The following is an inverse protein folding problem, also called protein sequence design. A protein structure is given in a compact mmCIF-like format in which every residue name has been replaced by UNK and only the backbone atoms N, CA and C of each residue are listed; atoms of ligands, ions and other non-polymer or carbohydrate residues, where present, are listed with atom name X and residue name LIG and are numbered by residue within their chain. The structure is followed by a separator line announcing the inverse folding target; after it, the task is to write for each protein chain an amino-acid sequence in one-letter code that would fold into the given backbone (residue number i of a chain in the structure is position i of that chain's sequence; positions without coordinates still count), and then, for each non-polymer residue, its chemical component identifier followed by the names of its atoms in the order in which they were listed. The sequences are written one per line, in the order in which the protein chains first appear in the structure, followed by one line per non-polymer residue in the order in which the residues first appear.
data_IF_108469413110
#
_entry.id   IF_108469413110
#
_cell.length_a   1.000
_cell.length_b   1.000
_cell.length_c   1.000
_cell.angle_alpha   90.00
_cell.angle_beta   90.00
_cell.angle_gamma   90.00
#
_symmetry.space_group_name_H-M   'P 1'
#
loop_
_entity.id
_entity.type
_entity.pdbx_description
1 polymer ?
#
# COMPACT_ATOMS: atom_id res chain seq x y z
N UNK A 1 -13.69 5.82 4.83
CA UNK A 1 -12.59 5.59 4.38
C UNK A 1 -11.28 5.94 3.84
N UNK A 2 -10.17 5.45 4.16
CA UNK A 2 -9.02 5.53 3.43
C UNK A 2 -8.40 4.55 3.47
N UNK A 3 -7.83 4.31 1.99
CA UNK A 3 -7.10 3.62 1.29
C UNK A 3 -5.49 3.77 1.80
N UNK A 4 -4.64 3.10 2.34
CA UNK A 4 -2.92 3.60 2.67
C UNK A 4 -2.32 2.50 2.25
N UNK A 5 -1.56 2.78 1.01
CA UNK A 5 -0.55 1.93 0.34
C UNK A 5 0.70 1.67 1.10
N UNK A 6 1.07 0.92 2.01
CA UNK A 6 2.12 0.84 2.97
C UNK A 6 3.26 -0.17 2.35
N UNK A 7 4.30 -0.01 3.20
CA UNK A 7 5.31 -1.26 2.60
C UNK A 7 5.62 -1.74 4.15
N UNK A 8 5.94 -3.32 3.80
CA UNK A 8 6.66 -3.98 4.92
C UNK A 8 7.99 -4.03 4.66
N UNK A 9 8.79 -3.17 5.40
CA UNK A 9 10.55 -3.75 4.95
C UNK A 9 11.14 -4.50 6.09
N UNK A 10 11.34 -6.20 5.70
CA UNK A 10 11.43 -6.77 6.75
C UNK A 10 13.17 -6.97 6.97
N UNK A 11 14.07 -6.17 6.00
CA UNK A 11 15.39 -5.87 6.30
C UNK A 11 15.83 -4.86 7.84
N UNK A 12 13.86 -3.69 7.54
CA UNK A 12 14.79 -3.29 9.00
C UNK A 12 13.28 -3.38 9.71
N UNK A 13 12.70 -4.42 9.65
CA UNK A 13 11.50 -4.60 10.58
C UNK A 13 10.55 -3.73 10.94
N UNK A 14 9.81 -3.41 9.66
CA UNK A 14 8.97 -2.20 10.08
C UNK A 14 7.87 -1.82 8.86
N UNK A 15 7.12 -0.82 9.07
CA UNK A 15 6.14 -0.50 8.05
C UNK A 15 6.53 0.94 8.03
N UNK A 16 6.25 1.50 6.42
CA UNK A 16 6.19 2.79 6.18
C UNK A 16 4.63 3.13 5.15
N UNK A 17 3.64 4.13 5.68
CA UNK A 17 2.52 4.40 4.56
C UNK A 17 3.57 5.22 3.60
N UNK A 18 3.22 4.35 2.45
CA UNK A 18 3.72 5.54 1.08
C UNK A 18 2.52 6.48 1.03
N UNK A 19 1.48 6.52 0.50
CA UNK A 19 0.12 6.93 -0.30
C UNK A 19 -1.16 6.40 0.33
N UNK A 20 -2.01 7.22 0.12
CA UNK A 20 -3.39 7.97 0.70
C UNK A 20 -4.01 7.89 0.00
N UNK A 21 -5.33 7.27 -0.09
CA UNK A 21 -6.27 7.91 -1.08
C UNK A 21 -7.61 7.59 0.14
N UNK A 22 -8.17 9.28 0.53
CA UNK A 22 -8.54 10.02 1.32
C UNK A 22 -10.56 9.60 0.78
N UNK A 23 -11.54 9.48 1.97
CA UNK A 23 -12.69 9.75 1.56
C UNK A 23 -13.91 8.85 1.01
N UNK A 24 -13.03 7.80 0.80
CA UNK A 24 -13.82 6.40 0.15
C UNK A 24 -15.17 6.15 1.03
N UNK A 25 -15.66 5.48 0.00
CA UNK A 25 -17.38 4.69 1.01
C UNK A 25 -16.78 3.73 0.95
N UNK A 26 -17.05 3.21 2.16
CA UNK A 26 -16.56 1.59 2.77
C UNK A 26 -16.84 0.49 1.93
N UNK A 27 -17.63 0.26 0.61
CA UNK A 27 -17.92 -0.56 -0.03
C UNK A 27 -17.40 -0.16 -1.59
N UNK A 28 -16.88 0.96 -1.83
CA UNK A 28 -16.39 1.22 -2.84
C UNK A 28 -14.56 1.16 -2.33
N UNK A 29 -14.26 1.41 -0.96
CA UNK A 29 -12.53 0.72 -0.64
C UNK A 29 -12.25 -0.33 -0.82
N UNK A 30 -13.49 -1.34 -0.39
CA UNK A 30 -13.12 -2.65 -0.61
C UNK A 30 -13.68 -3.57 -1.86
N UNK A 31 -14.31 -2.97 -2.65
CA UNK A 31 -14.18 -2.84 -4.00
C UNK A 31 -13.06 -2.69 -5.02
N UNK A 32 -12.16 -1.50 -4.29
CA UNK A 32 -10.55 -1.29 -4.75
C UNK A 32 -9.80 -2.18 -4.35
N UNK A 33 -9.50 -2.56 -3.29
CA UNK A 33 -8.89 -3.28 -2.75
C UNK A 33 -9.45 -5.08 -3.18
N UNK A 34 -9.94 -5.93 -3.49
CA UNK A 34 -10.35 -6.87 -4.19
C UNK A 34 -10.23 -6.74 -5.36
N UNK A 35 -10.46 -5.93 -6.16
CA UNK A 35 -9.99 -6.08 -7.15
C UNK A 35 -8.23 -5.85 -7.56
N UNK A 36 -8.27 -5.10 -6.70
CA UNK A 36 -6.35 -5.50 -7.16
C UNK A 36 -5.66 -6.63 -6.19
N UNK A 37 -6.34 -7.17 -5.24
CA UNK A 37 -6.07 -8.75 -4.88
C UNK A 37 -6.17 -9.54 -5.98
N UNK A 38 -7.44 -9.35 -6.89
CA UNK A 38 -7.89 -10.10 -7.87
C UNK A 38 -6.90 -10.40 -9.59
N UNK A 39 -6.02 -8.93 -9.04
CA UNK A 39 -5.31 -9.07 -10.01
C UNK A 39 -3.80 -9.30 -10.25
N UNK A 40 -3.51 -9.61 -8.35
CA UNK A 40 -2.50 -10.50 -8.15
C UNK A 40 -2.23 -12.21 -8.40
N UNK A 41 -1.22 -12.29 -9.20
CA UNK A 41 -1.73 -13.93 -9.40
C UNK A 41 -1.09 -14.46 -8.65
N UNK A 42 -0.91 -15.54 -8.04
CA UNK A 42 -0.15 -16.43 -6.65
C UNK A 42 1.32 -16.31 -7.11
N UNK A 43 1.56 -16.88 -8.39
CA UNK A 43 3.16 -16.73 -8.50
C UNK A 43 3.75 -15.45 -8.79
N UNK A 44 2.83 -14.33 -8.57
CA UNK A 44 3.45 -13.11 -8.48
C UNK A 44 3.60 -12.68 -7.24
N UNK A 45 2.86 -12.94 -6.15
CA UNK A 45 2.67 -12.96 -5.00
C UNK A 45 4.01 -12.07 -4.38
N UNK A 46 4.75 -11.48 -3.64
CA UNK A 46 5.86 -11.36 -3.19
C UNK A 46 6.10 -12.86 -1.91
N UNK A 47 7.22 -13.46 -1.81
CA UNK A 47 6.88 -14.71 -0.59
C UNK A 47 7.28 -13.95 0.31
N UNK A 48 6.09 -13.81 1.54
CA UNK A 48 6.11 -13.31 3.15
C UNK A 48 7.47 -13.66 3.48
N UNK A 49 7.91 -14.64 3.18
CA UNK A 49 9.11 -15.15 4.36
C UNK A 49 10.56 -15.24 3.84
N UNK A 50 10.54 -14.50 2.44
CA UNK A 50 11.69 -14.08 1.29
C UNK A 50 12.33 -12.90 0.85
N UNK A 51 10.90 -11.93 0.68
CA UNK A 51 11.02 -11.04 0.19
C UNK A 51 11.79 -10.12 0.83
N UNK A 52 12.43 -9.08 0.49
CA UNK A 52 12.86 -8.03 1.34
C UNK A 52 12.06 -7.14 1.86
N UNK A 53 11.44 -6.81 0.91
CA UNK A 53 10.04 -5.95 1.44
C UNK A 53 8.75 -5.98 0.17
N UNK A 54 7.32 -6.28 1.25
CA UNK A 54 6.10 -6.59 0.57
C UNK A 54 5.69 -4.99 0.64
N UNK A 55 4.52 -4.98 -0.02
CA UNK A 55 3.16 -3.65 -0.49
C UNK A 55 2.18 -4.08 0.14
N UNK A 56 1.52 -3.66 0.74
CA UNK A 56 0.55 -4.31 1.39
C UNK A 56 -1.13 -2.55 1.41
N UNK A 57 -2.42 -2.83 0.86
CA UNK A 57 -3.20 -1.88 0.55
C UNK A 57 -4.38 -2.42 1.88
N UNK A 58 -4.07 -1.25 3.01
CA UNK A 58 -5.07 -1.12 4.11
C UNK A 58 -5.85 -0.18 4.02
N UNK A 59 -7.11 -0.75 4.66
CA UNK A 59 -8.51 0.20 5.23
C UNK A 59 -8.41 0.44 6.47
N UNK A 60 -8.48 1.51 6.37
CA UNK A 60 -8.77 2.40 7.35
C UNK A 60 -9.70 3.44 7.26
N UNK A 61 -10.40 3.44 8.83
CA UNK A 61 -11.50 4.70 9.27
C UNK A 61 -11.01 5.31 10.74
N UNK A 62 -10.91 6.60 10.46
CA UNK A 62 -10.52 7.31 11.54
C UNK A 62 -9.74 6.87 12.42
N UNK A 63 -8.91 6.19 11.89
CA UNK A 63 -6.89 5.95 12.67
C UNK A 63 -7.37 4.56 12.99
N UNK A 64 -8.49 3.94 13.00
CA UNK A 64 -8.41 2.74 13.10
C UNK A 64 -8.16 1.72 11.36
N UNK A 65 -7.08 0.75 12.06
CA UNK A 65 -7.17 -0.45 11.12
C UNK A 65 -8.52 -1.35 10.59
N UNK A 66 -8.96 -1.31 9.68
CA UNK A 66 -10.31 -1.75 9.93
C UNK A 66 -9.85 -3.48 8.62
N UNK A 67 -8.88 -3.12 7.75
CA UNK A 67 -8.81 -4.74 6.77
C UNK A 67 -7.50 -4.24 6.28
N UNK A 68 -6.95 -5.48 6.39
CA UNK A 68 -5.20 -5.59 5.27
C UNK A 68 -5.76 -5.99 4.11
N UNK A 69 -5.55 -6.17 2.81
CA UNK A 69 -5.72 -6.48 1.81
C UNK A 69 -5.45 -8.69 1.81
N UNK A 70 -6.10 -8.82 0.79
CA UNK A 70 -5.78 -10.24 1.05
C UNK A 70 -3.97 -10.76 0.39
N UNK A 71 -3.85 -9.89 -0.18
CA UNK A 71 -2.53 -9.99 -1.40
C UNK A 71 -1.38 -8.73 -1.06
N UNK A 72 -0.23 -9.41 -0.77
CA UNK A 72 0.81 -8.38 -0.78
C UNK A 72 0.86 -8.60 -2.39
N UNK A 73 0.58 -7.01 -2.95
CA UNK A 73 1.39 -6.23 -3.84
C UNK A 73 2.78 -6.22 -4.62
N UNK A 74 2.77 -7.22 -5.96
CA UNK A 74 4.03 -6.67 -6.55
C UNK A 74 4.87 -5.49 -6.99
N UNK A 75 5.55 -5.23 -6.99
CA UNK A 75 6.16 -3.73 -7.02
C UNK A 75 5.88 -3.19 -8.29
N UNK A 76 5.73 -4.11 -9.57
CA UNK A 76 4.65 -3.03 -10.29
C UNK A 76 3.13 -2.72 -10.24
N UNK A 77 2.36 -3.15 -9.78
CA UNK A 77 0.99 -2.91 -9.12
C UNK A 77 1.22 -1.50 -8.14
N UNK A 78 2.28 -1.53 -7.44
CA UNK A 78 2.41 -0.63 -6.29
C UNK A 78 2.75 0.35 -7.00
N UNK A 79 3.68 0.53 -7.85
CA UNK A 79 4.20 1.38 -8.70
C UNK A 79 3.48 1.86 -10.25
N UNK A 80 1.74 1.32 -10.39
CA UNK A 80 1.42 1.40 -11.17
C UNK A 80 0.14 2.51 -10.33
N UNK A 81 -0.06 2.37 -9.36
CA UNK A 81 -1.29 3.16 -8.82
C UNK A 81 -0.18 4.34 -7.81
N UNK A 82 1.02 4.19 -7.44
CA UNK A 82 1.71 5.29 -6.58
C UNK A 82 3.13 5.76 -7.02
N UNK A 83 3.16 5.41 -8.67
CA UNK A 83 4.57 5.92 -8.48
C UNK A 83 5.72 6.60 -8.13
N UNK A 84 5.35 7.51 -7.80
CA UNK A 84 6.04 8.72 -7.63
C UNK A 84 6.68 8.34 -5.60
N UNK A 85 5.67 8.13 -5.05
CA UNK A 85 6.06 7.76 -3.67
C UNK A 85 6.53 6.28 -3.54
N UNK A 86 6.45 4.94 -4.46
CA UNK A 86 7.05 3.96 -4.19
C UNK A 86 8.82 4.30 -5.02
N UNK A 87 8.30 5.08 -5.81
CA UNK A 87 9.89 5.27 -6.67
C UNK A 87 11.08 5.73 -5.21
N UNK A 88 10.33 7.29 -5.10
CA UNK A 88 10.85 7.78 -3.45
C UNK A 88 11.97 6.87 -2.79
N UNK A 89 10.67 6.28 -1.97
CA UNK A 89 11.36 5.13 -1.07
C UNK A 89 11.97 4.17 -1.50
N UNK A 90 12.14 3.55 -2.91
CA UNK A 90 13.04 2.80 -2.82
C UNK A 90 14.20 3.52 -3.24
N UNK A 91 14.12 4.57 -3.37
CA UNK A 91 15.75 5.29 -3.78
C UNK A 91 16.13 6.07 -2.07
N UNK A 92 15.03 6.07 -1.62
CA UNK A 92 16.06 6.65 -0.06
C UNK A 92 16.09 5.33 1.17
N UNK A 93 14.91 4.28 0.81
CA UNK A 93 14.57 3.62 2.19
C UNK A 93 15.28 4.16 3.34
N UNK A 94 14.22 4.84 3.99
CA UNK A 94 14.58 5.64 5.30
C UNK A 94 14.20 4.83 6.08
N UNK A 95 14.70 4.61 7.33
CA UNK A 95 14.50 3.84 8.43
C UNK A 95 12.82 4.18 9.10
N UNK A 96 11.93 3.03 9.34
CA UNK A 96 10.78 3.36 9.70
C UNK A 96 10.36 4.15 10.75
N UNK A 97 11.34 4.50 11.89
CA UNK A 97 11.03 5.39 12.65
C UNK A 97 11.22 6.82 12.62
N UNK A 98 11.94 7.00 11.55
CA UNK A 98 12.36 8.40 10.99
C UNK A 98 11.44 8.94 10.30
N UNK A 99 10.38 8.15 9.78
CA UNK A 99 8.98 8.64 9.08
C UNK A 99 8.17 8.36 9.66
N UNK A 100 7.24 8.07 11.05
CA UNK A 100 6.49 7.66 11.38
C UNK A 100 5.71 8.88 11.67
N UNK A 101 6.14 10.07 12.07
CA UNK A 101 5.20 11.26 11.91
C UNK A 101 5.26 12.22 10.46
N UNK A 102 6.16 11.31 9.51
CA UNK A 102 5.90 12.61 8.63
C UNK A 102 4.35 12.15 7.26
N UNK A 103 3.84 13.44 7.43
CA UNK A 103 2.68 12.84 5.96
C UNK A 103 2.62 12.69 5.35
N UNK A 104 1.73 11.45 5.01
CA UNK A 104 1.22 10.59 4.23
C UNK A 104 0.95 11.04 2.70
N UNK A 105 1.65 11.16 1.69
CA UNK A 105 1.08 12.03 0.81
C UNK A 105 -0.37 10.97 0.12
N UNK A 106 -1.31 12.46 -0.13
CA UNK A 106 -2.48 11.97 -0.68
C UNK A 106 -2.13 11.99 -2.08
N UNK A 107 -3.17 11.09 -2.83
CA UNK A 107 -3.17 10.74 -4.15
C UNK A 107 -4.47 10.85 -4.60
N UNK A 108 -4.45 11.35 -5.66
CA UNK A 108 -5.81 11.49 -6.29
C UNK A 108 -6.51 10.01 -7.10
N UNK A 109 -8.03 9.96 -6.41
CA UNK A 109 -8.56 8.64 -6.92
C UNK A 109 -8.52 8.13 -8.36
N UNK A 110 -8.47 9.19 -9.36
CA UNK A 110 -7.94 8.39 -10.53
C UNK A 110 -6.51 7.78 -10.72
N UNK A 111 -5.80 7.67 -9.76
CA UNK A 111 -4.68 6.73 -9.99
C UNK A 111 -5.11 5.37 -9.53
N UNK A 112 -6.38 5.19 -8.47
CA UNK A 112 -6.84 3.47 -8.00
C UNK A 112 -7.35 3.02 -9.85
N UNK A 113 -7.78 1.78 -9.88
CA UNK A 113 -7.94 1.21 -11.09
C UNK A 113 -9.65 1.72 -10.71
N UNK A 114 -10.61 2.00 -11.82
CA UNK A 114 -11.52 2.89 -11.82
C UNK A 114 -12.73 1.65 -11.30
N UNK A 115 -13.70 2.20 -10.75
CA UNK A 115 -14.75 1.65 -9.95
C UNK A 115 -15.73 0.91 -11.25
#
# INVERSE_FOLDING_TARGET
MDIILTVGDHEKNGFVALARWPGLAEAEARQVIGRMDAQVIPDAEPDNATAAFAFILDLWDRGDLIDTGKRLLPLQDAMRIAQEPVSRWLSERPEPDDVLHRAVPALPRSSLPLV
#
